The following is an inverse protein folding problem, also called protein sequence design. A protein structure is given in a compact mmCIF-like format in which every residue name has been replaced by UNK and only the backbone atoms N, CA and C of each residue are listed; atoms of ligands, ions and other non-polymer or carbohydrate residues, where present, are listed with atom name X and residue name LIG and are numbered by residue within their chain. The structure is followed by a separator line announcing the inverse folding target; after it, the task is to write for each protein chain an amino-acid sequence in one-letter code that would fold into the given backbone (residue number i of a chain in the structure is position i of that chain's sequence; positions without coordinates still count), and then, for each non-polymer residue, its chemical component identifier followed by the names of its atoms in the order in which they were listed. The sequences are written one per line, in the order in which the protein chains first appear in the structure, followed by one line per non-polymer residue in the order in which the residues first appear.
data_IF_458403778860
#
_entry.id   IF_458403778860
#
_cell.length_a   1.000
_cell.length_b   1.000
_cell.length_c   1.000
_cell.angle_alpha   90.00
_cell.angle_beta   90.00
_cell.angle_gamma   90.00
#
_symmetry.space_group_name_H-M   'P 1'
#
loop_
_entity.id
_entity.type
_entity.pdbx_description
1 polymer ?
#
# COMPACT_ATOMS: atom_id res chain seq x y z
N UNK A 1 -10.76 -22.09 -2.91
CA UNK A 1 -10.78 -20.29 -3.10
C UNK A 1 -9.67 -20.10 -3.85
N UNK A 2 -9.22 -19.16 -5.28
CA UNK A 2 -8.50 -19.17 -6.41
C UNK A 2 -7.64 -18.13 -5.97
N UNK A 3 -6.73 -18.25 -5.54
CA UNK A 3 -5.68 -16.82 -5.27
C UNK A 3 -6.07 -15.33 -5.79
N UNK A 4 -6.64 -15.02 -7.15
CA UNK A 4 -6.45 -13.76 -7.60
C UNK A 4 -8.12 -13.81 -7.12
N UNK A 5 -9.13 -14.24 -6.18
CA UNK A 5 -9.95 -13.53 -5.49
C UNK A 5 -9.60 -13.03 -4.29
N UNK A 6 -8.47 -13.52 -3.69
CA UNK A 6 -7.97 -13.14 -2.36
C UNK A 6 -7.47 -11.53 -2.81
N UNK A 7 -6.74 -11.66 -3.99
CA UNK A 7 -5.49 -10.10 -4.71
C UNK A 7 -6.83 -9.28 -4.87
N UNK A 8 -7.90 -9.64 -5.47
CA UNK A 8 -9.27 -8.38 -5.78
C UNK A 8 -9.87 -7.93 -4.59
N UNK A 9 -9.56 -8.59 -3.45
CA UNK A 9 -10.14 -8.38 -2.36
C UNK A 9 -9.19 -7.46 -1.51
N UNK A 10 -8.09 -7.60 -1.60
CA UNK A 10 -6.95 -6.68 -0.82
C UNK A 10 -7.16 -5.52 -1.69
N UNK A 11 -7.18 -5.45 -2.91
CA UNK A 11 -7.14 -4.03 -3.81
C UNK A 11 -8.41 -3.36 -3.39
N UNK A 12 -9.74 -4.33 -4.17
CA UNK A 12 -10.69 -3.47 -3.25
C UNK A 12 -10.99 -3.06 -1.83
N UNK A 13 -10.43 -3.54 -0.84
CA UNK A 13 -9.84 -2.82 0.77
C UNK A 13 -9.20 -1.76 0.68
N UNK A 14 -8.21 -1.69 -0.33
CA UNK A 14 -6.95 -0.70 -0.30
C UNK A 14 -8.02 0.69 -1.22
N UNK A 15 -8.38 0.53 -2.00
CA UNK A 15 -8.54 1.29 -2.83
C UNK A 15 -9.59 2.33 -2.32
N UNK A 16 -10.13 2.10 -1.13
CA UNK A 16 -11.53 2.23 -0.69
C UNK A 16 -11.17 2.82 0.69
N UNK A 17 -9.80 2.97 1.37
CA UNK A 17 -9.29 3.29 2.69
C UNK A 17 -9.26 4.68 2.37
N UNK A 18 -8.72 5.55 1.36
CA UNK A 18 -9.33 7.12 1.16
C UNK A 18 -10.49 7.59 1.38
N UNK A 19 -11.68 6.96 1.05
CA UNK A 19 -13.29 7.10 1.18
C UNK A 19 -13.29 7.16 2.93
N UNK A 20 -12.76 6.45 3.32
CA UNK A 20 -12.83 6.54 5.23
C UNK A 20 -12.33 7.47 6.06
N UNK A 21 -11.87 8.11 4.83
CA UNK A 21 -10.43 9.45 5.84
C UNK A 21 -11.44 10.56 6.54
N UNK A 22 -11.25 10.84 8.38
CA UNK A 22 -11.40 11.60 8.59
C UNK A 22 -10.00 12.16 9.55
N UNK A 23 -10.75 13.00 10.58
CA UNK A 23 -9.61 13.90 11.08
C UNK A 23 -8.80 13.18 12.31
N UNK A 24 -9.30 12.12 12.78
CA UNK A 24 -8.88 11.11 13.64
C UNK A 24 -8.17 9.73 12.69
N UNK A 25 -8.36 9.22 12.13
CA UNK A 25 -7.91 8.08 11.73
C UNK A 25 -6.91 8.00 10.15
N UNK A 26 -6.24 8.51 10.42
CA UNK A 26 -4.72 8.96 8.69
C UNK A 26 -4.25 7.58 9.47
N UNK A 27 -3.46 7.84 10.65
CA UNK A 27 -2.25 6.94 10.60
C UNK A 27 -3.17 5.82 11.19
N UNK A 28 -3.60 5.48 11.66
CA UNK A 28 -4.27 4.11 11.47
C UNK A 28 -4.96 3.20 10.34
N UNK A 29 -5.50 4.12 9.12
CA UNK A 29 -5.84 3.87 7.79
C UNK A 29 -4.67 3.94 6.85
N UNK A 30 -3.43 4.74 7.30
CA UNK A 30 -2.07 4.38 6.51
C UNK A 30 -1.43 3.17 6.73
N UNK A 31 -1.32 2.80 7.95
CA UNK A 31 -1.12 1.44 8.37
C UNK A 31 -1.64 0.41 7.84
N UNK A 32 -3.04 0.23 7.96
CA UNK A 32 -3.58 -0.73 7.43
C UNK A 32 -3.39 -0.79 5.25
N UNK A 33 -3.27 0.76 5.29
CA UNK A 33 -2.87 0.35 3.36
C UNK A 33 -1.46 0.14 3.59
N UNK A 34 -0.50 -0.09 4.40
CA UNK A 34 0.46 -0.76 4.39
C UNK A 34 0.59 -1.81 4.34
N UNK A 35 -0.17 -2.73 5.54
CA UNK A 35 -0.33 -3.78 5.07
C UNK A 35 -0.56 -4.62 4.31
N UNK A 36 -1.90 -4.07 3.14
CA UNK A 36 -2.26 -4.44 2.07
C UNK A 36 -0.87 -4.82 1.18
N UNK A 37 -0.91 -3.83 1.11
CA UNK A 37 0.66 -3.75 -0.01
C UNK A 37 1.30 -4.78 0.31
N UNK A 38 1.82 -4.74 0.95
CA UNK A 38 2.70 -6.10 1.94
C UNK A 38 2.18 -7.45 1.37
N UNK A 39 0.55 -7.74 1.89
CA UNK A 39 -0.09 -8.96 0.91
C UNK A 39 -0.10 -9.04 -0.03
N UNK A 40 -0.10 -8.02 -0.90
CA UNK A 40 -0.12 -7.81 -2.29
C UNK A 40 0.94 -8.26 -3.07
N UNK A 41 2.46 -7.68 -2.56
CA UNK A 41 3.50 -8.35 -2.72
C UNK A 41 3.89 -9.96 -2.30
N UNK A 42 3.78 -10.75 -1.05
CA UNK A 42 4.04 -11.69 -0.85
C UNK A 42 3.06 -12.64 -1.09
N UNK A 43 1.82 -11.99 -2.24
CA UNK A 43 1.16 -12.93 -3.06
C UNK A 43 1.80 -13.28 -4.73
N UNK A 44 2.91 -12.45 -4.55
CA UNK A 44 3.79 -12.85 -5.88
C UNK A 44 3.42 -11.18 -7.09
N UNK A 45 2.83 -10.79 -6.55
CA UNK A 45 2.50 -9.52 -7.26
C UNK A 45 3.48 -8.87 -7.82
N UNK A 46 3.62 -8.26 -9.42
CA UNK A 46 4.81 -7.41 -9.54
C UNK A 46 4.46 -5.75 -9.60
N UNK A 47 5.29 -5.24 -8.99
CA UNK A 47 5.88 -3.72 -8.32
C UNK A 47 4.80 -2.78 -9.25
N UNK A 48 4.68 -2.79 -10.62
CA UNK A 48 4.82 -2.18 -11.75
C UNK A 48 2.91 -1.99 -12.01
N UNK A 49 2.61 -3.47 -11.88
CA UNK A 49 0.97 -3.88 -11.56
C UNK A 49 0.44 -3.00 -10.41
N UNK A 50 1.22 -2.90 -9.28
CA UNK A 50 0.50 -2.53 -8.28
C UNK A 50 0.34 -0.67 -8.22
N UNK A 51 1.68 -0.37 -8.38
CA UNK A 51 1.55 1.19 -8.71
C UNK A 51 0.83 1.64 -10.02
N UNK A 52 0.38 0.78 -11.46
CA UNK A 52 -0.33 1.15 -12.25
C UNK A 52 -2.00 1.46 -11.44
N UNK A 53 -2.06 0.59 -10.71
CA UNK A 53 -3.45 0.35 -10.24
C UNK A 53 -3.52 1.42 -9.24
N UNK A 54 -2.69 1.83 -8.30
CA UNK A 54 -3.35 2.63 -7.03
C UNK A 54 -3.17 4.41 -8.06
N UNK A 55 -2.20 4.67 -9.26
CA UNK A 55 -2.26 5.53 -9.74
C UNK A 55 -3.51 5.83 -10.27
N UNK A 56 -4.16 5.04 -11.00
CA UNK A 56 -5.85 5.39 -11.67
C UNK A 56 -6.43 5.72 -10.41
N UNK A 57 -6.06 4.70 -9.57
CA UNK A 57 -7.15 5.09 -8.01
C UNK A 57 -6.77 6.40 -7.65
N UNK A 58 -5.38 7.03 -7.10
CA UNK A 58 -5.54 8.10 -6.83
C UNK A 58 -6.07 9.43 -8.24
N UNK A 59 -5.81 9.45 -9.21
CA UNK A 59 -6.57 10.20 -10.12
C UNK A 59 -7.68 10.68 -10.62
N UNK A 60 -8.56 9.69 -9.95
CA UNK A 60 -9.95 9.37 -10.14
C UNK A 60 -10.30 9.93 -8.52
N UNK A 61 -9.83 9.98 -7.09
CA UNK A 61 -10.35 10.45 -6.02
C UNK A 61 -11.11 11.88 -6.28
N UNK A 62 -11.95 12.38 -4.94
CA UNK A 62 -12.59 13.61 -5.70
C UNK A 62 -11.70 14.72 -4.98
N UNK A 63 -10.98 15.03 -3.80
CA UNK A 63 -10.60 15.86 -3.02
C UNK A 63 -8.80 15.70 -2.73
N UNK A 64 -8.16 16.78 -2.43
CA UNK A 64 -6.86 16.45 -2.29
C UNK A 64 -6.36 15.58 -0.79
N UNK A 65 -7.09 15.88 0.23
CA UNK A 65 -6.91 14.99 1.29
C UNK A 65 -6.81 13.59 1.16
N UNK A 66 -7.65 12.86 0.16
CA UNK A 66 -7.81 11.38 -0.26
C UNK A 66 -6.59 11.11 -1.45
N UNK A 67 -6.28 11.82 -2.55
CA UNK A 67 -5.31 12.05 -3.21
C UNK A 67 -3.77 11.71 -2.49
N UNK A 68 -3.77 12.77 -1.41
CA UNK A 68 -2.28 12.99 0.04
C UNK A 68 -2.59 11.50 0.10
N UNK A 69 -3.31 10.77 1.00
CA UNK A 69 -3.50 9.65 1.34
C UNK A 69 -2.73 8.27 0.35
N UNK A 70 -3.30 8.61 -1.16
CA UNK A 70 -3.55 7.52 -2.06
C UNK A 70 -1.33 7.91 -2.34
N UNK A 71 -1.37 8.72 -2.18
CA UNK A 71 -0.07 9.42 -2.62
C UNK A 71 1.27 8.76 -1.71
N UNK A 72 1.06 8.65 -0.50
CA UNK A 72 1.95 8.23 0.65
C UNK A 72 1.72 6.61 0.22
N UNK A 73 0.55 5.75 0.39
CA UNK A 73 0.72 4.63 -0.29
C UNK A 73 1.76 4.23 -1.74
N UNK A 74 1.55 5.28 -2.80
CA UNK A 74 2.04 4.95 -3.77
C UNK A 74 3.83 5.26 -3.55
N UNK A 75 4.11 5.72 -2.49
CA UNK A 75 5.91 6.21 -2.18
C UNK A 75 6.13 5.09 -1.68
N UNK A 76 5.50 4.13 -0.35
CA UNK A 76 5.57 2.91 0.04
C UNK A 76 5.49 1.93 -1.07
N UNK A 77 5.07 2.15 -2.43
CA UNK A 77 5.09 1.16 -3.51
C UNK A 77 6.53 1.07 -4.42
N UNK A 78 6.57 2.80 -4.58
CA UNK A 78 7.77 3.41 -5.94
C UNK A 78 8.89 3.39 -5.37
N UNK A 79 9.01 3.60 -3.83
CA UNK A 79 10.35 3.46 -3.13
C UNK A 79 10.51 5.48 -2.89
N UNK A 80 9.82 6.17 -3.03
CA UNK A 80 9.86 7.34 -2.76
C UNK A 80 9.72 7.92 -1.49
N UNK A 81 9.41 7.08 -0.31
CA UNK A 81 9.55 7.14 0.57
C UNK A 81 10.92 7.89 1.39
N UNK A 82 10.99 9.17 2.13
CA UNK A 82 12.13 9.56 2.68
C UNK A 82 12.85 8.70 3.72
N UNK A 83 11.94 7.39 3.80
CA UNK A 83 12.59 6.17 4.96
C UNK A 83 12.41 5.09 3.91
N UNK A 84 13.63 4.53 3.05
CA UNK A 84 13.54 3.39 2.13
C UNK A 84 13.08 2.14 2.73
N UNK A 85 12.78 2.20 4.61
CA UNK A 85 12.14 0.82 4.88
C UNK A 85 10.93 0.13 5.12
N UNK A 86 10.51 1.41 3.91
CA UNK A 86 9.04 1.76 3.89
C UNK A 86 8.66 1.25 2.35
N UNK A 87 9.58 1.06 1.66
CA UNK A 87 9.53 0.68 0.43
C UNK A 87 9.54 -0.82 0.41
N UNK A 88 8.23 -1.30 -0.34
CA UNK A 88 7.44 -2.80 0.10
C UNK A 88 8.81 -3.63 -1.14
N UNK A 89 9.01 -3.13 -2.24
CA UNK A 89 9.36 -4.09 -3.33
C UNK A 89 11.08 -4.15 -3.38
N UNK A 90 11.36 -3.57 -2.14
CA UNK A 90 13.10 -3.75 -2.08
C UNK A 90 13.48 -5.09 -1.93
N UNK A 91 14.79 -4.80 -2.64
CA UNK A 91 15.18 -6.41 -2.60
C UNK A 91 16.45 -6.99 -2.32
N UNK A 92 17.14 -5.95 -1.43
CA UNK A 92 17.87 -5.93 -0.49
C UNK A 92 18.04 -6.92 0.48
N UNK A 93 16.63 -7.16 0.79
CA UNK A 93 16.29 -8.33 2.60
C UNK A 93 16.24 -7.01 3.71
N UNK A 94 16.48 -6.33 3.34
CA UNK A 94 16.13 -5.41 4.48
C UNK A 94 14.88 -5.77 5.69
N UNK A 95 13.90 -5.88 4.74
CA UNK A 95 12.70 -6.48 5.27
C UNK A 95 12.09 -7.60 5.92
N UNK A 96 13.42 -8.45 5.66
CA UNK A 96 13.30 -9.72 5.85
C UNK A 96 14.19 -9.77 7.67
N UNK A 97 15.19 -8.26 7.75
CA UNK A 97 15.75 -8.45 9.51
C UNK A 97 14.85 -7.87 10.03
N UNK A 98 13.77 -7.09 9.81
CA UNK A 98 13.37 -6.18 11.14
C UNK A 98 11.85 -7.11 11.57
N UNK A 99 11.38 -7.81 10.62
CA UNK A 99 10.46 -8.76 11.24
C UNK A 99 10.89 -10.30 11.90
N UNK A 100 12.17 -10.46 11.86
CA UNK A 100 13.30 -11.02 12.64
C UNK A 100 13.39 -10.70 13.68
N UNK A 101 13.81 -9.68 14.40
CA UNK A 101 14.36 -8.98 15.32
C UNK A 101 13.25 -8.21 16.81
N UNK A 102 11.79 -8.50 15.81
CA UNK A 102 10.94 -7.44 16.42
C UNK A 102 10.02 -8.91 17.31
N UNK A 103 9.79 -9.68 17.94
CA UNK A 103 9.02 -10.69 18.50
C UNK A 103 9.84 -11.01 20.39
#
# INVERSE_FOLDING_TARGET
MRLSRKVELIFHELEHLPLQLNDQNYHPLLKQGYNYLVLLRDSGLDEQRVYKRLVARHQNLANEKQQDFMAELLDCVCGFVGNQNYYIWRQDGAFARELKNGG
#
